data_IF_400343227960
#
_entry.id   IF_400343227960
#
_cell.length_a   1.000
_cell.length_b   1.000
_cell.length_c   1.000
_cell.angle_alpha   90.00
_cell.angle_beta   90.00
_cell.angle_gamma   90.00
#
_symmetry.space_group_name_H-M   'P 1'
#
loop_
_entity.id
_entity.type
_entity.pdbx_description
1 polymer ?
#
# COMPACT_ATOMS: atom_id res chain seq x y z
N UNK A 1 15.56 -13.71 -8.67
CA UNK A 1 14.71 -12.71 -7.07
C UNK A 1 13.37 -12.36 -7.43
N UNK A 2 12.31 -12.22 -6.70
CA UNK A 2 10.96 -12.17 -7.04
C UNK A 2 10.41 -10.73 -6.99
N UNK A 3 10.08 -10.25 -8.28
CA UNK A 3 9.40 -8.93 -7.90
C UNK A 3 8.05 -8.66 -7.53
N UNK A 4 7.95 -8.27 -6.94
CA UNK A 4 6.22 -7.56 -6.52
C UNK A 4 6.25 -6.17 -6.33
N UNK A 5 5.13 -5.78 -6.15
CA UNK A 5 4.33 -3.84 -6.14
C UNK A 5 4.11 -3.49 -4.88
N UNK A 6 4.60 -2.17 -4.73
CA UNK A 6 3.92 -1.57 -3.16
C UNK A 6 2.65 0.18 -4.02
N UNK A 7 1.30 -0.20 -3.61
CA UNK A 7 0.53 1.42 -3.97
C UNK A 7 -0.56 1.32 -2.90
N UNK A 8 -1.21 2.25 -2.38
CA UNK A 8 -2.18 2.59 -1.94
C UNK A 8 -3.68 2.45 -2.72
N UNK A 9 -4.82 2.83 -2.04
CA UNK A 9 -6.25 3.49 -2.00
C UNK A 9 -6.10 4.25 -3.11
N UNK A 10 -5.28 4.84 -3.51
CA UNK A 10 -5.50 6.29 -4.17
C UNK A 10 -5.04 5.82 -5.94
N UNK A 11 -4.51 4.41 -6.34
CA UNK A 11 -4.15 4.15 -7.44
C UNK A 11 -4.86 2.67 -8.17
N UNK A 12 -5.91 2.74 -6.97
CA UNK A 12 -6.98 1.60 -7.26
C UNK A 12 -7.32 1.58 -8.84
N UNK A 13 -7.74 2.42 -9.33
CA UNK A 13 -8.03 2.90 -10.90
C UNK A 13 -7.22 2.36 -12.07
N UNK A 14 -5.56 2.39 -11.65
CA UNK A 14 -4.44 2.07 -12.08
C UNK A 14 -3.96 0.39 -12.00
N UNK A 15 -4.87 -0.44 -11.37
CA UNK A 15 -4.48 -1.40 -10.48
C UNK A 15 -3.79 -2.53 -12.05
N UNK A 16 -4.66 -3.06 -13.01
CA UNK A 16 -4.43 -3.29 -14.24
C UNK A 16 -2.78 -3.00 -15.06
N UNK A 17 -2.87 -1.84 -14.83
CA UNK A 17 -1.31 -1.32 -15.29
C UNK A 17 -0.45 -1.36 -14.68
N UNK A 18 -0.32 -1.84 -13.17
CA UNK A 18 0.11 -1.97 -12.42
C UNK A 18 0.48 -3.50 -12.11
N UNK A 19 -0.37 -4.49 -12.40
CA UNK A 19 -0.56 -5.15 -12.42
C UNK A 19 0.67 -6.03 -14.24
N UNK A 20 0.16 -5.00 -14.87
CA UNK A 20 0.45 -5.84 -16.47
C UNK A 20 2.22 -5.43 -16.33
N UNK A 21 2.81 -4.22 -15.56
CA UNK A 21 3.94 -3.56 -15.10
C UNK A 21 4.69 -4.94 -14.70
N UNK A 22 4.01 -4.86 -13.62
CA UNK A 22 4.52 -6.36 -12.56
C UNK A 22 4.84 -7.49 -13.85
N UNK A 23 4.17 -7.98 -14.70
CA UNK A 23 4.33 -9.14 -15.63
C UNK A 23 5.25 -8.85 -16.58
N UNK A 24 5.62 -7.34 -16.71
CA UNK A 24 6.87 -7.39 -17.93
C UNK A 24 8.07 -7.87 -17.08
N UNK A 25 7.82 -8.11 -15.91
CA UNK A 25 9.53 -8.13 -15.38
C UNK A 25 9.15 -9.27 -14.80
N UNK A 26 8.06 -10.12 -13.81
CA UNK A 26 7.84 -11.07 -13.25
C UNK A 26 6.74 -11.68 -14.17
N UNK A 27 6.73 -12.58 -15.46
CA UNK A 27 6.04 -12.88 -15.86
C UNK A 27 5.21 -13.73 -15.36
N UNK A 28 5.55 -14.83 -14.17
CA UNK A 28 5.15 -15.67 -13.88
C UNK A 28 4.68 -15.53 -12.17
N UNK A 29 4.09 -16.30 -11.45
CA UNK A 29 4.33 -16.75 -10.04
C UNK A 29 2.65 -15.52 -9.83
N UNK A 30 2.86 -15.14 -8.57
CA UNK A 30 1.63 -14.67 -7.59
C UNK A 30 1.70 -13.50 -7.62
N UNK A 31 0.51 -12.63 -7.79
CA UNK A 31 0.18 -10.94 -7.79
C UNK A 31 0.68 -10.63 -6.21
N UNK A 32 1.95 -9.40 -5.77
CA UNK A 32 2.04 -9.58 -4.44
C UNK A 32 2.05 -7.46 -4.34
N UNK A 33 1.06 -7.20 -4.08
CA UNK A 33 0.84 -5.90 -3.36
C UNK A 33 1.85 -6.19 -2.08
N UNK A 34 3.22 -5.70 -1.64
CA UNK A 34 4.01 -6.05 -0.45
C UNK A 34 3.95 -4.51 0.18
N UNK A 35 3.16 -3.77 -0.14
CA UNK A 35 2.82 -2.76 0.84
C UNK A 35 1.89 -1.95 0.57
N UNK A 36 0.38 -2.46 0.76
CA UNK A 36 -0.69 -1.88 0.91
C UNK A 36 -0.94 -0.86 1.92
N UNK A 37 -1.10 0.60 1.61
CA UNK A 37 -1.09 2.00 2.63
C UNK A 37 -2.93 2.08 2.79
N UNK A 38 -3.46 1.65 3.85
CA UNK A 38 -4.65 1.92 4.59
C UNK A 38 -4.36 3.46 5.59
N UNK A 39 -3.43 3.97 5.10
CA UNK A 39 -2.55 5.09 5.98
C UNK A 39 -1.70 5.92 5.34
N UNK A 40 -1.67 6.82 6.00
CA UNK A 40 -0.47 7.75 6.05
C UNK A 40 -0.04 8.71 6.64
N UNK A 41 1.79 8.48 6.99
CA UNK A 41 2.14 9.26 8.29
C UNK A 41 1.87 10.82 7.72
N UNK A 42 2.38 11.69 8.68
CA UNK A 42 1.54 12.86 9.00
C UNK A 42 3.15 13.52 9.87
N UNK A 43 3.38 14.79 8.86
CA UNK A 43 4.22 15.53 9.42
C UNK A 43 3.86 16.68 10.59
N UNK A 44 4.54 17.33 11.37
CA UNK A 44 4.35 18.17 12.30
C UNK A 44 3.88 19.55 11.40
N UNK A 45 2.67 20.13 12.22
CA UNK A 45 1.48 21.50 11.34
C UNK A 45 1.06 21.04 10.21
N UNK A 46 0.98 19.75 10.22
CA UNK A 46 0.15 19.46 9.16
C UNK A 46 -1.10 19.00 9.55
N UNK A 47 -2.68 19.07 8.67
CA UNK A 47 -3.31 17.88 8.96
C UNK A 47 -3.33 16.33 9.12
N UNK A 48 -3.90 15.91 10.23
CA UNK A 48 -4.02 14.63 10.29
C UNK A 48 -4.55 13.76 8.86
N UNK A 49 -3.14 13.24 8.70
CA UNK A 49 -3.46 12.10 7.59
C UNK A 49 -4.17 11.00 7.53
N UNK A 50 -5.78 11.02 7.77
CA UNK A 50 -6.70 9.94 7.69
C UNK A 50 -7.31 9.51 6.13
N UNK A 51 -7.74 8.17 6.36
CA UNK A 51 -8.10 7.97 5.07
C UNK A 51 -9.68 7.11 5.59
N UNK A 52 -10.73 6.94 4.46
CA UNK A 52 -11.82 6.08 4.79
C UNK A 52 -11.93 4.89 4.68
N UNK A 53 -12.21 3.96 6.12
CA UNK A 53 -11.98 2.59 6.09
C UNK A 53 -13.01 1.63 5.48
N UNK A 54 -14.20 2.80 4.82
CA UNK A 54 -14.67 1.96 3.68
C UNK A 54 -13.79 1.94 2.36
N UNK A 55 -13.58 2.88 2.18
CA UNK A 55 -12.37 3.04 0.65
C UNK A 55 -11.54 2.00 1.00
N UNK A 56 -10.42 2.11 2.32
CA UNK A 56 -9.72 0.75 2.19
C UNK A 56 -10.04 -0.60 2.30
N UNK A 57 -11.07 -0.85 2.87
CA UNK A 57 -11.86 -2.21 2.57
C UNK A 57 -11.95 -2.75 1.59
N UNK A 58 -12.63 -1.78 0.29
CA UNK A 58 -12.83 -2.16 -0.92
C UNK A 58 -12.13 -2.28 -2.06
N UNK A 59 -10.61 -1.31 -1.48
CA UNK A 59 -9.14 -1.55 -2.17
C UNK A 59 -9.04 -3.04 -1.89
N UNK A 60 -8.89 -3.54 -0.71
CA UNK A 60 -8.37 -4.87 -0.04
C UNK A 60 -9.30 -5.88 -0.69
N UNK A 61 -10.71 -5.80 -0.96
CA UNK A 61 -11.43 -6.45 -1.50
C UNK A 61 -11.11 -6.97 -2.89
N UNK A 62 -10.76 -5.82 -4.00
CA UNK A 62 -10.61 -5.84 -4.74
C UNK A 62 -9.19 -6.84 -5.09
N UNK A 63 -8.13 -6.45 -4.54
CA UNK A 63 -6.72 -7.08 -4.32
C UNK A 63 -7.30 -9.00 -4.38
N UNK A 64 -8.45 -9.16 -3.35
CA UNK A 64 -8.31 -10.54 -2.89
C UNK A 64 -9.36 -10.93 -3.84
N UNK A 65 -10.07 -10.13 -5.14
CA UNK A 65 -10.69 -10.48 -6.22
C UNK A 65 -9.48 -11.28 -7.53
N UNK A 66 -8.31 -10.67 -7.25
CA UNK A 66 -7.46 -10.71 -8.42
C UNK A 66 -6.35 -12.53 -7.78
N UNK A 67 -6.94 -12.62 -6.57
CA UNK A 67 -6.21 -14.10 -5.70
C UNK A 67 -4.69 -12.98 -5.72
N UNK A 68 -4.17 -11.80 -5.21
CA UNK A 68 -3.21 -11.26 -5.12
C UNK A 68 -2.86 -11.66 -3.33
N UNK A 69 -1.94 -11.78 -3.14
CA UNK A 69 -0.75 -11.66 -1.52
C UNK A 69 -0.84 -10.34 -1.39
N UNK A 70 -1.51 -9.60 -0.03
CA UNK A 70 -1.11 -8.09 0.79
C UNK A 70 -0.77 -8.49 1.62
N UNK A 71 0.06 -7.53 1.90
CA UNK A 71 0.68 -6.90 3.39
C UNK A 71 0.06 -5.61 3.63
N UNK A 72 -0.66 -5.24 4.62
CA UNK A 72 -1.04 -3.48 5.33
C UNK A 72 0.06 -3.19 5.96
N UNK A 73 0.40 -2.35 5.22
CA UNK A 73 1.71 -1.27 5.62
C UNK A 73 0.61 0.52 6.15
N UNK A 74 0.78 0.69 7.10
CA UNK A 74 0.71 -0.12 8.54
C UNK A 74 -0.24 -0.86 8.70
N UNK A 75 -0.53 -2.30 9.08
CA UNK A 75 -1.70 -2.66 10.13
C UNK A 75 -1.12 -2.02 11.55
N UNK A 76 -0.58 -1.96 12.14
CA UNK A 76 -0.62 -1.01 13.17
C UNK A 76 0.68 -0.30 13.21
N UNK A 77 0.99 0.72 13.40
CA UNK A 77 2.03 1.69 13.22
C UNK A 77 2.75 1.82 14.76
N UNK A 78 1.77 1.50 15.64
CA UNK A 78 3.01 2.20 16.78
C UNK A 78 3.42 3.49 17.38
N UNK A 79 4.62 3.52 17.83
CA UNK A 79 4.81 5.20 18.21
C UNK A 79 6.19 5.37 17.91
N UNK A 80 7.06 6.44 17.56
CA UNK A 80 8.27 6.93 17.10
C UNK A 80 8.79 7.65 19.01
N UNK A 81 9.24 6.72 19.77
CA UNK A 81 9.89 7.74 20.35
C UNK A 81 11.62 7.98 20.21
N UNK A 82 11.16 9.48 21.42
CA UNK A 82 12.80 9.67 21.64
C UNK A 82 12.99 10.35 20.08
N UNK A 83 14.28 10.09 19.66
CA UNK A 83 14.55 10.51 18.46
C UNK A 83 14.48 9.78 17.25
N UNK A 84 14.00 8.60 17.17
CA UNK A 84 13.41 7.72 16.41
C UNK A 84 12.74 8.43 15.01
N UNK A 85 12.28 9.19 15.16
CA UNK A 85 11.18 9.77 13.75
C UNK A 85 12.40 9.88 12.73
N UNK A 86 11.81 9.60 11.06
CA UNK A 86 12.57 10.37 10.16
C UNK A 86 11.78 12.05 9.50
N UNK A 87 12.36 12.23 8.75
CA UNK A 87 11.80 13.61 8.18
C UNK A 87 11.64 13.82 6.82
N UNK A 88 11.13 14.25 5.91
CA UNK A 88 11.13 14.71 4.77
C UNK A 88 10.20 16.05 4.49
N UNK A 89 10.31 16.64 3.35
CA UNK A 89 9.15 17.75 3.05
C UNK A 89 7.87 17.61 2.49
#
# INVERSE_FOLDING_TARGET
MFATTDFGIDRVKEIEDIWNTLRSVQPNGPLVNSEFYPGWPTHWQEPNQRRDANAVEKVLRTFLTYNASVNLYMYFGGTNFGFTAGAND
#
